data_IF_673088393591
#
_entry.id   IF_673088393591
#
_cell.length_a   1.000
_cell.length_b   1.000
_cell.length_c   1.000
_cell.angle_alpha   90.00
_cell.angle_beta   90.00
_cell.angle_gamma   90.00
#
_symmetry.space_group_name_H-M   'P 1'
#
loop_
_entity.id
_entity.type
_entity.pdbx_description
1 polymer ?
#
# COMPACT_ATOMS: atom_id res chain seq x y z
N UNK A 1 27.85 -18.26 -6.42
CA UNK A 1 27.87 -16.62 -7.07
C UNK A 1 26.36 -16.69 -6.40
N UNK A 2 25.76 -16.46 -5.19
CA UNK A 2 24.34 -16.24 -5.09
C UNK A 2 24.05 -15.22 -5.17
N UNK A 3 22.96 -15.19 -6.37
CA UNK A 3 22.00 -14.03 -6.49
C UNK A 3 21.46 -13.99 -5.78
N UNK A 4 21.65 -13.07 -5.13
CA UNK A 4 19.87 -12.35 -3.81
C UNK A 4 19.60 -11.66 -4.55
N UNK A 5 18.40 -12.38 -5.07
CA UNK A 5 16.52 -11.40 -5.53
C UNK A 5 16.70 -10.49 -4.20
N UNK A 6 16.46 -9.30 -4.51
CA UNK A 6 16.10 -8.29 -3.45
C UNK A 6 14.42 -9.70 -3.19
N UNK A 7 14.61 -9.78 -2.24
CA UNK A 7 12.94 -10.63 -1.71
C UNK A 7 12.30 -9.30 -1.79
N UNK A 8 10.96 -9.24 -2.44
CA UNK A 8 10.07 -8.49 -2.68
C UNK A 8 9.44 -7.70 -1.56
N UNK A 9 10.17 -7.12 -0.51
CA UNK A 9 9.59 -7.40 0.62
C UNK A 9 8.27 -5.82 0.24
N UNK A 10 7.55 -6.94 0.66
CA UNK A 10 5.91 -6.15 0.06
C UNK A 10 5.35 -5.27 0.65
N UNK A 11 5.44 -5.45 2.15
CA UNK A 11 5.32 -5.19 2.92
C UNK A 11 6.22 -4.42 4.52
N UNK A 12 7.51 -4.25 3.87
CA UNK A 12 8.12 -3.38 4.45
C UNK A 12 7.99 -2.62 5.25
N UNK A 13 7.91 -2.28 6.90
CA UNK A 13 6.90 -1.36 7.18
C UNK A 13 6.99 0.14 6.93
N UNK A 14 5.92 0.40 6.50
CA UNK A 14 5.70 1.74 5.53
C UNK A 14 4.93 2.81 7.15
N UNK A 15 5.56 3.78 6.95
CA UNK A 15 5.05 5.12 7.77
C UNK A 15 4.52 5.77 6.74
N UNK A 16 3.17 6.23 7.18
CA UNK A 16 2.36 7.45 6.19
C UNK A 16 3.10 8.78 6.85
N UNK A 17 3.52 9.96 6.00
CA UNK A 17 4.39 10.58 5.79
C UNK A 17 2.88 11.78 5.84
N UNK A 18 1.99 11.86 5.12
CA UNK A 18 1.37 13.01 4.58
C UNK A 18 0.03 12.62 3.86
N UNK A 19 -1.53 13.05 4.18
CA UNK A 19 -2.16 12.64 3.28
C UNK A 19 -3.02 13.89 2.90
N UNK A 20 -3.38 13.60 1.81
CA UNK A 20 -4.52 15.38 1.39
C UNK A 20 -5.33 14.56 0.30
N UNK A 21 -6.36 15.38 0.12
CA UNK A 21 -7.71 15.31 -0.83
C UNK A 21 -7.31 16.45 -1.57
N UNK A 22 -6.86 15.85 -3.18
CA UNK A 22 -6.55 16.83 -4.14
C UNK A 22 -7.65 16.47 -5.60
N UNK A 23 -7.62 17.01 -6.09
CA UNK A 23 -8.87 16.88 -7.54
C UNK A 23 -10.00 17.63 -6.98
N UNK A 24 -10.33 18.23 -6.31
CA UNK A 24 -11.54 19.08 -5.56
C UNK A 24 -12.37 18.05 -5.00
N UNK A 25 -11.05 16.71 -4.48
CA UNK A 25 -11.65 15.87 -3.04
C UNK A 25 -11.78 15.01 -3.88
N UNK A 26 -11.45 14.27 -4.62
CA UNK A 26 -11.91 13.04 -5.65
C UNK A 26 -10.64 12.32 -5.70
N UNK A 27 -9.49 12.43 -5.21
CA UNK A 27 -8.60 11.99 -4.84
C UNK A 27 -7.85 11.94 -4.21
N UNK A 28 -7.36 11.15 -2.90
CA UNK A 28 -6.19 10.97 -1.60
C UNK A 28 -5.53 10.91 -2.55
N UNK A 29 -4.38 11.58 -2.03
CA UNK A 29 -2.72 11.68 -2.20
C UNK A 29 -2.20 10.92 -1.32
N UNK A 30 -1.43 9.53 -0.64
CA UNK A 30 -0.67 9.15 -0.01
C UNK A 30 0.57 9.15 0.18
N UNK A 31 1.55 10.25 1.09
CA UNK A 31 2.96 9.90 0.58
C UNK A 31 3.24 9.07 1.80
N UNK A 32 4.51 7.87 1.49
CA UNK A 32 4.56 6.98 2.71
C UNK A 32 6.23 6.82 2.82
N UNK A 33 6.77 6.61 3.82
CA UNK A 33 8.28 6.07 3.49
C UNK A 33 8.37 4.69 4.35
N UNK A 34 9.17 3.42 3.60
CA UNK A 34 9.44 2.72 3.47
C UNK A 34 10.46 2.73 4.27
N UNK A 35 10.70 1.28 5.05
CA UNK A 35 12.14 0.95 6.13
C UNK A 35 13.45 1.29 5.48
N UNK A 36 13.88 1.69 4.00
CA UNK A 36 14.67 1.87 3.40
C UNK A 36 15.32 3.67 3.44
N UNK A 37 13.72 4.80 3.80
CA UNK A 37 13.97 6.15 3.76
C UNK A 37 13.28 6.30 2.53
N UNK A 38 12.95 5.35 1.44
CA UNK A 38 12.94 5.86 0.29
C UNK A 38 11.20 6.02 0.26
N UNK A 39 10.92 7.33 -0.91
CA UNK A 39 9.25 7.91 -0.19
C UNK A 39 8.80 7.35 -1.36
N UNK A 40 7.55 6.87 -1.07
CA UNK A 40 6.50 6.80 -2.54
C UNK A 40 5.07 8.14 -2.45
N UNK A 41 4.57 7.71 -3.75
CA UNK A 41 2.93 8.27 -3.82
C UNK A 41 2.18 7.53 -4.19
N UNK A 42 1.07 7.60 -3.29
CA UNK A 42 0.08 6.54 -3.75
C UNK A 42 -0.93 7.74 -4.16
N UNK A 43 -1.58 7.53 -5.40
CA UNK A 43 -2.71 7.91 -5.62
C UNK A 43 -4.14 7.42 -5.86
N UNK A 44 -5.05 7.65 -5.22
CA UNK A 44 -6.02 6.90 -5.44
C UNK A 44 -7.66 7.58 -5.24
N UNK A 45 -8.62 7.07 -6.27
CA UNK A 45 -9.69 8.00 -6.15
C UNK A 45 -10.26 7.40 -5.01
N UNK A 46 -11.45 8.45 -4.40
CA UNK A 46 -12.52 7.74 -3.34
C UNK A 46 -12.73 6.58 -3.18
N UNK A 47 -13.50 6.51 -4.43
CA UNK A 47 -14.17 5.16 -4.89
C UNK A 47 -13.57 3.77 -4.52
N UNK A 48 -11.52 3.95 -4.91
CA UNK A 48 -11.00 3.06 -4.70
C UNK A 48 -10.69 2.60 -3.27
N UNK A 49 -10.75 3.48 -2.41
CA UNK A 49 -10.21 3.54 -1.02
C UNK A 49 -11.66 3.06 -0.15
N UNK A 50 -12.64 3.83 -0.90
CA UNK A 50 -13.65 2.80 0.05
C UNK A 50 -13.90 1.39 -0.05
N UNK A 51 -13.29 0.79 -1.32
CA UNK A 51 -13.09 -0.96 -1.92
C UNK A 51 -12.29 -1.11 -0.83
N UNK A 52 -11.17 -0.08 -1.21
CA UNK A 52 -9.88 -1.20 0.02
C UNK A 52 -10.16 -1.53 1.01
N UNK A 53 -10.97 -0.48 1.57
CA UNK A 53 -11.51 -0.20 3.63
C UNK A 53 -12.49 -1.29 3.58
N UNK A 54 -13.30 -1.96 2.48
CA UNK A 54 -14.10 -2.84 2.24
C UNK A 54 -13.30 -4.04 2.15
N UNK A 55 -12.74 -3.79 1.69
CA UNK A 55 -11.45 -5.71 1.55
C UNK A 55 -10.97 -5.63 2.95
N UNK A 56 -10.52 -4.85 3.31
CA UNK A 56 -10.29 -4.59 4.58
C UNK A 56 -10.67 -5.15 5.76
N UNK A 57 -11.88 -4.87 5.47
CA UNK A 57 -12.83 -5.16 6.86
C UNK A 57 -13.55 -6.48 6.39
N UNK A 58 -13.25 -7.27 5.85
CA UNK A 58 -13.44 -8.67 4.85
C UNK A 58 -12.86 -9.59 5.09
N UNK A 59 -11.67 -8.89 6.24
CA UNK A 59 -10.11 -9.79 6.38
C UNK A 59 -9.61 -9.86 4.61
N UNK A 60 -8.45 -9.52 5.00
CA UNK A 60 -7.35 -9.91 4.09
C UNK A 60 -7.79 -11.23 3.86
N UNK A 61 -7.62 -11.17 2.66
CA UNK A 61 -6.76 -12.87 1.83
C UNK A 61 -5.94 -13.38 2.34
N UNK A 62 -5.88 -15.04 3.10
CA UNK A 62 -4.55 -14.74 4.23
C UNK A 62 -3.72 -15.58 2.61
N UNK A 63 -2.41 -14.86 2.33
CA UNK A 63 -1.84 -15.40 1.28
C UNK A 63 -1.71 -16.33 0.92
N UNK A 64 -1.34 -17.37 1.95
CA UNK A 64 -0.80 -18.83 1.93
C UNK A 64 -2.30 -19.59 2.25
N UNK A 65 -3.63 -19.20 1.95
CA UNK A 65 -4.78 -20.07 2.28
C UNK A 65 -5.09 -20.97 0.67
N UNK A 66 -4.58 -20.35 -0.50
CA UNK A 66 -4.20 -21.08 -1.48
C UNK A 66 -3.06 -22.15 -2.14
N UNK A 67 -2.25 -22.40 -1.29
CA UNK A 67 -0.37 -23.14 -1.06
C UNK A 67 -1.24 -24.63 -1.15
N UNK A 68 -2.38 -25.10 -0.88
CA UNK A 68 -2.44 -26.37 -0.48
C UNK A 68 -2.77 -27.07 -1.46
#
# INVERSE_FOLDING_TARGET
>A
MASTMPEKDVFSAVRVIEVALIDTGRTIAVQLEKAGGERALILMSLAVCDDLLRQLQQGLPDPDADAG
#
